data_IF_074622269378
#
_entry.id   IF_074622269378
#
_cell.length_a   1.000
_cell.length_b   1.000
_cell.length_c   1.000
_cell.angle_alpha   90.00
_cell.angle_beta   90.00
_cell.angle_gamma   90.00
#
_symmetry.space_group_name_H-M   'P 1'
#
loop_
_entity.id
_entity.type
_entity.pdbx_description
1 polymer ?
#
# COMPACT_ATOMS: atom_id res chain seq x y z
N UNK A 1 17.02 7.67 9.19
CA UNK A 1 16.56 6.99 8.21
C UNK A 1 15.71 5.58 8.61
N UNK A 2 15.06 5.09 7.50
CA UNK A 2 14.58 3.69 8.00
C UNK A 2 15.19 2.38 7.90
N UNK A 3 15.81 2.54 7.28
CA UNK A 3 16.37 1.35 6.95
C UNK A 3 17.72 0.46 8.52
N UNK A 4 17.42 2.00 9.23
CA UNK A 4 18.12 1.60 11.06
C UNK A 4 17.59 0.86 11.59
N UNK A 5 15.98 1.02 11.69
CA UNK A 5 14.92 0.79 12.40
C UNK A 5 13.95 -0.38 11.61
N UNK A 6 13.47 -0.85 10.62
CA UNK A 6 12.75 -1.10 9.74
C UNK A 6 13.43 -1.82 8.73
N UNK A 7 12.74 -3.19 8.42
CA UNK A 7 13.38 -4.19 7.18
C UNK A 7 12.46 -4.00 5.70
N UNK A 8 12.45 -3.80 5.07
CA UNK A 8 12.19 -3.98 4.00
C UNK A 8 11.00 -5.14 3.68
N UNK A 9 9.68 -5.46 3.52
CA UNK A 9 8.65 -6.34 3.22
C UNK A 9 9.25 -7.27 1.73
N UNK A 10 9.77 -8.36 1.48
CA UNK A 10 10.10 -9.07 0.48
C UNK A 10 9.12 -10.00 0.04
N UNK A 11 8.12 -10.21 0.38
CA UNK A 11 7.53 -11.67 0.42
C UNK A 11 6.00 -11.17 -0.06
N UNK A 12 6.02 -11.30 -1.72
CA UNK A 12 5.09 -10.70 -2.35
C UNK A 12 3.71 -11.65 -2.64
N UNK A 13 4.42 -13.10 -2.48
CA UNK A 13 3.47 -14.32 -2.88
C UNK A 13 2.24 -14.57 -1.91
N UNK A 14 2.24 -14.36 -0.68
CA UNK A 14 1.57 -14.72 0.06
C UNK A 14 1.33 -13.84 1.28
N UNK A 15 0.21 -13.54 2.43
CA UNK A 15 0.23 -13.10 3.33
C UNK A 15 0.26 -14.25 4.71
N UNK A 16 1.14 -13.79 5.50
CA UNK A 16 0.93 -14.42 6.22
C UNK A 16 0.50 -14.58 7.82
N UNK A 17 0.26 -15.25 8.84
CA UNK A 17 -0.36 -15.38 9.43
C UNK A 17 0.44 -14.62 10.75
N UNK A 18 -0.01 -13.53 11.01
CA UNK A 18 0.82 -13.00 12.30
C UNK A 18 -0.07 -13.25 13.61
N UNK A 19 0.55 -13.27 14.62
CA UNK A 19 0.19 -13.70 15.98
C UNK A 19 -0.04 -12.52 16.59
N UNK A 20 -1.26 -12.56 16.65
CA UNK A 20 -1.67 -10.91 17.84
C UNK A 20 -1.31 -10.68 19.07
N UNK A 21 -0.90 -9.92 19.83
CA UNK A 21 -0.72 -9.55 21.72
C UNK A 21 -1.73 -10.12 21.72
N UNK A 22 -1.65 -10.66 23.69
CA UNK A 22 -2.75 -11.64 24.06
C UNK A 22 -3.97 -10.23 24.26
N UNK A 23 -3.59 -8.78 25.07
CA UNK A 23 -4.82 -7.66 24.76
C UNK A 23 -5.43 -7.67 24.00
N UNK A 24 -4.95 -7.71 22.16
CA UNK A 24 -5.47 -7.32 20.94
C UNK A 24 -6.12 -8.53 20.57
N UNK A 25 -6.04 -10.03 20.80
CA UNK A 25 -6.11 -10.88 20.62
C UNK A 25 -7.76 -11.06 21.14
N UNK A 26 -7.56 -10.87 22.73
CA UNK A 26 -9.23 -10.95 23.52
C UNK A 26 -9.82 -9.71 23.16
N UNK A 27 -9.47 -8.67 22.79
CA UNK A 27 -10.24 -7.30 22.09
C UNK A 27 -10.95 -7.79 21.13
N UNK A 28 -10.36 -8.72 19.57
CA UNK A 28 -10.71 -9.02 18.86
C UNK A 28 -11.76 -10.27 18.64
N UNK A 29 -11.40 -11.21 19.46
CA UNK A 29 -11.91 -12.47 19.34
C UNK A 29 -10.59 -13.50 18.26
N UNK A 30 -9.81 -12.90 18.16
CA UNK A 30 -8.71 -13.52 17.01
C UNK A 30 -7.49 -13.61 17.63
N UNK A 31 -6.98 -14.69 17.22
CA UNK A 31 -5.46 -15.17 17.81
C UNK A 31 -4.26 -14.50 16.53
N UNK A 32 -4.47 -14.74 15.07
CA UNK A 32 -3.81 -14.31 14.29
C UNK A 32 -4.48 -13.49 13.34
N UNK A 33 -3.87 -12.67 12.69
CA UNK A 33 -4.43 -11.86 11.27
C UNK A 33 -3.73 -11.84 10.08
N UNK A 34 -3.92 -12.23 8.67
CA UNK A 34 -3.42 -11.56 7.58
C UNK A 34 -2.17 -10.32 7.75
N UNK A 35 -0.73 -10.91 6.99
CA UNK A 35 0.17 -9.59 7.44
C UNK A 35 0.50 -9.58 6.05
N UNK A 36 1.30 -8.59 5.40
CA UNK A 36 2.16 -8.63 4.26
C UNK A 36 1.46 -7.98 3.31
N UNK A 37 1.72 -8.01 1.77
CA UNK A 37 1.90 -7.08 0.55
C UNK A 37 0.13 -7.99 0.32
N UNK A 38 -0.67 -7.10 0.23
CA UNK A 38 -2.38 -7.41 -0.23
C UNK A 38 -3.34 -6.14 -0.52
N UNK A 39 -4.42 -6.39 -0.64
CA UNK A 39 -5.56 -5.82 -0.67
C UNK A 39 -6.64 -6.60 -0.16
N UNK A 40 -7.68 -4.99 0.09
CA UNK A 40 -9.46 -5.58 0.99
C UNK A 40 -10.33 -5.98 -0.28
N UNK A 41 -10.64 -6.61 -0.09
CA UNK A 41 -11.80 -6.92 -1.18
C UNK A 41 -12.78 -6.81 -0.62
N UNK A 42 -13.53 -5.27 -0.89
CA UNK A 42 -15.37 -5.54 -0.50
C UNK A 42 -16.10 -5.94 -1.16
N UNK A 43 -17.50 -5.92 -1.20
CA UNK A 43 -18.12 -6.70 -2.08
C UNK A 43 -18.63 -5.67 -3.48
N UNK A 44 -17.73 -4.24 -3.15
CA UNK A 44 -18.69 -3.64 -4.39
C UNK A 44 -16.88 -2.62 -4.83
N UNK A 45 -16.06 -3.13 -4.52
CA UNK A 45 -15.05 -2.41 -4.26
C UNK A 45 -13.44 -3.05 -3.90
N UNK A 46 -12.30 -2.82 -4.68
CA UNK A 46 -10.99 -3.26 -3.96
C UNK A 46 -10.10 -1.85 -3.63
N UNK A 47 -9.53 -2.09 -2.00
CA UNK A 47 -9.08 -1.27 -1.58
C UNK A 47 -7.63 -1.93 -1.25
N UNK A 48 -6.36 -0.69 -1.61
CA UNK A 48 -4.61 -1.44 -1.00
C UNK A 48 -4.27 -0.37 -0.55
N UNK A 49 -3.42 -0.26 0.10
CA UNK A 49 -2.51 0.51 0.93
C UNK A 49 -1.02 0.52 0.09
N UNK A 50 -0.35 1.83 0.16
CA UNK A 50 0.83 1.84 -0.17
C UNK A 50 1.69 2.83 0.55
N UNK A 51 2.50 2.92 0.98
CA UNK A 51 3.54 3.60 2.38
C UNK A 51 4.18 4.29 1.57
N UNK A 52 4.14 5.59 1.55
CA UNK A 52 5.51 7.05 1.28
C UNK A 52 5.88 6.89 0.40
N UNK A 53 7.32 6.60 -0.06
CA UNK A 53 8.26 6.27 -0.85
C UNK A 53 7.99 5.38 -1.92
N UNK A 54 6.66 4.45 -1.54
CA UNK A 54 6.34 3.39 -2.31
C UNK A 54 5.60 3.52 -3.51
N UNK A 55 5.12 4.83 -3.48
CA UNK A 55 4.60 5.46 -4.76
C UNK A 55 5.36 6.20 -5.85
N UNK A 56 6.71 6.41 -5.47
CA UNK A 56 7.62 6.54 -6.51
C UNK A 56 9.02 5.73 -6.50
N UNK A 57 8.67 4.66 -5.75
CA UNK A 57 9.62 3.66 -6.85
C UNK A 57 9.35 3.28 -8.47
N UNK A 58 10.65 3.16 -8.86
CA UNK A 58 10.34 3.05 -10.33
C UNK A 58 9.70 1.88 -11.16
N UNK A 59 9.30 0.68 -10.35
CA UNK A 59 8.58 -0.45 -9.82
C UNK A 59 7.29 -0.30 -8.86
N UNK A 60 6.55 0.50 -8.72
CA UNK A 60 5.69 0.78 -7.94
C UNK A 60 4.20 -0.38 -7.64
N UNK A 61 3.98 -0.88 -6.43
CA UNK A 61 3.68 -1.59 -5.94
C UNK A 61 1.77 -2.21 -6.41
N UNK A 62 1.36 -0.47 -6.40
CA UNK A 62 -0.13 -0.61 -7.09
C UNK A 62 -0.21 -0.97 -8.36
N UNK A 63 0.79 -1.03 -9.45
CA UNK A 63 0.74 -1.16 -10.60
C UNK A 63 0.44 -2.68 -10.93
N UNK A 64 0.87 -3.63 -10.18
CA UNK A 64 0.21 -5.09 -10.20
C UNK A 64 -0.86 -5.14 -9.28
N UNK A 65 -1.26 -4.51 -8.24
CA UNK A 65 -2.22 -4.32 -7.74
C UNK A 65 -3.52 -3.89 -8.46
N UNK A 66 -3.11 -3.08 -9.38
CA UNK A 66 -4.42 -2.53 -10.00
C UNK A 66 -4.48 -3.70 -11.27
N UNK A 67 -3.61 -4.08 -11.70
CA UNK A 67 -3.91 -5.33 -12.66
C UNK A 67 -4.29 -6.46 -12.27
N UNK A 68 -4.86 -6.12 -10.62
CA UNK A 68 -5.21 -7.57 -9.93
C UNK A 68 -7.06 -7.16 -9.27
N UNK A 69 -6.98 -5.94 -9.99
CA UNK A 69 -8.97 -5.53 -9.72
C UNK A 69 -8.62 -4.54 -8.78
N UNK A 70 -7.43 -3.90 -8.33
CA UNK A 70 -7.21 -2.84 -7.32
C UNK A 70 -8.17 -1.62 -7.57
N UNK A 71 -9.05 -0.75 -7.07
CA UNK A 71 -9.62 0.47 -7.64
C UNK A 71 -9.75 1.45 -6.84
N UNK A 72 -8.92 1.79 -5.61
CA UNK A 72 -8.91 2.28 -5.04
C UNK A 72 -7.28 2.14 -3.95
N UNK A 73 -6.62 3.09 -4.20
CA UNK A 73 -5.58 3.60 -3.48
C UNK A 73 -5.19 4.51 -2.53
N UNK A 74 -4.64 3.88 -0.94
CA UNK A 74 -4.59 4.80 0.11
C UNK A 74 -2.75 4.83 0.27
N UNK A 75 -2.29 5.87 0.05
CA UNK A 75 -1.13 6.24 0.36
C UNK A 75 -0.57 6.90 1.82
N UNK A 76 -0.25 5.96 2.66
CA UNK A 76 0.21 7.03 4.33
C UNK A 76 1.50 7.56 4.01
N UNK A 77 1.46 8.73 4.12
CA UNK A 77 2.84 9.46 3.88
C UNK A 77 3.00 10.91 5.18
N UNK A 78 4.61 9.93 5.56
CA UNK A 78 5.63 10.75 6.72
C UNK A 78 6.33 11.74 6.17
N UNK A 79 5.74 12.27 5.22
CA UNK A 79 7.22 13.29 4.03
C UNK A 79 6.85 14.62 5.03
N UNK A 80 7.95 15.19 5.06
CA UNK A 80 8.88 16.28 5.63
C UNK A 80 8.37 17.53 3.89
N UNK A 81 7.54 18.36 4.40
CA UNK A 81 7.55 19.71 3.58
C UNK A 81 9.34 20.28 2.90
N UNK A 82 8.88 20.25 2.19
CA UNK A 82 9.94 20.86 1.13
C UNK A 82 9.32 21.70 0.13
N UNK A 83 10.03 23.01 -0.92
CA UNK A 83 9.60 24.00 -1.34
C UNK A 83 9.58 23.10 -2.96
N UNK A 84 8.91 23.03 -3.78
CA UNK A 84 8.01 22.18 -4.82
C UNK A 84 8.37 20.90 -4.18
N UNK A 85 8.14 20.04 -3.44
CA UNK A 85 8.00 18.61 -3.48
C UNK A 85 6.47 18.15 -3.59
N UNK A 86 5.43 19.39 -3.90
CA UNK A 86 4.02 19.11 -3.86
C UNK A 86 3.58 19.31 -5.67
N UNK A 87 4.45 19.43 -6.10
CA UNK A 87 4.12 19.21 -7.80
C UNK A 87 4.94 17.93 -8.00
N UNK A 88 5.86 17.01 -7.74
CA UNK A 88 6.65 15.98 -8.06
C UNK A 88 5.36 14.70 -7.39
N UNK A 89 4.15 15.18 -6.68
CA UNK A 89 3.91 13.99 -5.76
C UNK A 89 2.24 13.89 -6.53
N UNK A 90 1.72 15.36 -6.56
CA UNK A 90 1.00 15.44 -8.01
C UNK A 90 1.11 14.91 -9.13
N UNK A 91 2.36 14.73 -9.92
CA UNK A 91 2.92 13.93 -11.08
C UNK A 91 2.40 12.68 -10.93
N UNK A 92 3.01 12.19 -9.63
CA UNK A 92 2.93 10.68 -9.00
C UNK A 92 1.60 10.00 -9.07
N UNK A 93 0.89 10.77 -8.87
CA UNK A 93 -0.72 11.03 -8.83
C UNK A 93 -1.40 10.69 -9.72
N UNK A 94 -0.81 11.90 -10.66
CA UNK A 94 -1.47 11.97 -12.28
C UNK A 94 -1.12 10.35 -13.14
N UNK A 95 -0.18 10.12 -13.15
CA UNK A 95 0.10 8.94 -14.04
C UNK A 95 -0.89 7.70 -13.56
N UNK A 96 -1.20 7.64 -12.83
CA UNK A 96 -2.10 6.43 -12.43
C UNK A 96 -3.30 6.79 -12.90
N UNK A 97 -3.84 8.26 -13.27
CA UNK A 97 -5.16 8.48 -13.86
C UNK A 97 -5.34 8.35 -15.59
N UNK A 98 -4.23 8.25 -16.82
CA UNK A 98 -3.94 8.31 -17.29
C UNK A 98 -3.88 7.09 -18.48
N UNK A 99 -3.10 5.90 -17.17
CA UNK A 99 -3.10 4.49 -17.33
C UNK A 99 -4.71 4.15 -17.58
N UNK A 100 -5.69 4.61 -16.96
CA UNK A 100 -7.03 3.94 -17.11
C UNK A 100 -7.81 4.23 -18.34
N UNK A 101 -6.95 5.84 -19.00
CA UNK A 101 -7.82 6.17 -19.96
C UNK A 101 -7.53 5.61 -21.67
N UNK A 102 -6.25 4.86 -21.78
CA UNK A 102 -5.63 4.29 -23.08
C UNK A 102 -5.98 2.96 -23.14
N UNK A 103 -6.53 2.29 -21.89
CA UNK A 103 -7.24 0.95 -22.02
C UNK A 103 -8.60 0.86 -21.99
N UNK A 104 -9.37 1.95 -22.40
CA UNK A 104 -10.51 1.92 -22.63
C UNK A 104 -11.08 2.04 -24.53
#
# INVERSE_FOLDING_TARGET
RELRWFTAWKQKDHLEEFLLPIEISRSLSQTTVPFGYGYIQFLDTAVAAEICEELFSPIPPHAELALNGVEVFMNASGSHQEIRKLDVRLRALWVLHIAREEWR
#
